data_IF_536286969854
#
_entry.id   IF_536286969854
#
_cell.length_a   1.000
_cell.length_b   1.000
_cell.length_c   1.000
_cell.angle_alpha   90.00
_cell.angle_beta   90.00
_cell.angle_gamma   90.00
#
_symmetry.space_group_name_H-M   'P 1'
#
loop_
_entity.id
_entity.type
_entity.pdbx_description
1 polymer ?
#
# COMPACT_ATOMS: atom_id res chain seq x y z
N UNK A 1 -7.42 18.64 -16.96
CA UNK A 1 -6.60 17.01 -16.25
C UNK A 1 -7.51 16.76 -14.66
N UNK A 2 -7.97 15.65 -14.53
CA UNK A 2 -8.33 15.01 -13.51
C UNK A 2 -7.64 14.74 -12.22
N UNK A 3 -8.03 15.17 -11.12
CA UNK A 3 -6.72 15.07 -9.67
C UNK A 3 -7.83 13.92 -9.03
N UNK A 4 -6.74 12.49 -8.93
CA UNK A 4 -7.24 11.67 -7.82
C UNK A 4 -6.57 12.00 -6.58
N UNK A 5 -7.12 11.74 -5.34
CA UNK A 5 -5.98 11.15 -4.44
C UNK A 5 -6.45 10.17 -3.71
N UNK A 6 -4.95 9.47 -3.18
CA UNK A 6 -5.05 7.49 -3.05
C UNK A 6 -4.94 8.20 -1.40
N UNK A 7 -5.68 7.52 -0.51
CA UNK A 7 -5.16 7.11 1.18
C UNK A 7 -4.61 5.65 0.74
N UNK A 8 -3.83 5.52 1.37
CA UNK A 8 -2.90 4.15 2.01
C UNK A 8 -2.17 4.63 3.42
N UNK A 9 -2.34 3.40 3.72
CA UNK A 9 -1.13 3.45 5.50
C UNK A 9 -0.51 2.18 5.21
N UNK A 10 0.91 2.45 5.43
CA UNK A 10 2.01 1.45 5.99
C UNK A 10 2.27 1.00 6.89
N UNK A 11 2.57 0.21 7.40
CA UNK A 11 3.26 -0.83 8.32
C UNK A 11 4.34 -0.77 8.77
N UNK A 12 5.04 0.09 9.53
CA UNK A 12 6.28 0.18 9.35
C UNK A 12 7.47 -0.90 9.19
N UNK A 13 7.16 -1.83 10.12
CA UNK A 13 7.46 -2.96 10.64
C UNK A 13 8.02 -4.03 9.17
N UNK A 14 6.68 -4.24 9.28
CA UNK A 14 6.34 -5.50 7.78
C UNK A 14 6.35 -4.82 6.21
N UNK A 15 6.57 -3.03 6.32
CA UNK A 15 6.21 -2.94 4.89
C UNK A 15 5.03 -3.41 4.70
N UNK A 16 3.59 -3.75 4.95
CA UNK A 16 2.80 -3.88 4.67
C UNK A 16 2.05 -2.64 4.16
N UNK A 17 1.25 -2.44 2.98
CA UNK A 17 0.38 -1.82 2.71
C UNK A 17 -0.57 -2.04 2.79
N UNK A 18 -1.80 -0.92 2.81
CA UNK A 18 -3.42 -0.91 2.71
C UNK A 18 -3.78 0.20 1.86
N UNK A 19 -4.15 0.11 0.54
CA UNK A 19 -4.51 1.45 -0.05
C UNK A 19 -6.46 1.24 0.07
N UNK A 20 -6.58 1.86 1.39
CA UNK A 20 -7.83 2.58 2.16
C UNK A 20 -8.95 3.46 0.92
N UNK A 21 -8.21 3.83 0.68
CA UNK A 21 -9.50 5.11 -0.85
C UNK A 21 -8.85 5.57 -1.61
N UNK A 22 -9.24 5.78 -2.87
CA UNK A 22 -9.33 6.87 -3.95
C UNK A 22 -9.98 7.75 -4.21
N UNK A 23 -10.23 8.81 -3.99
CA UNK A 23 -11.23 10.03 -4.00
C UNK A 23 -10.98 11.46 -5.39
N UNK A 24 -12.08 12.14 -5.31
CA UNK A 24 -11.32 12.95 -6.24
C UNK A 24 -11.98 14.18 -5.58
N UNK A 25 -12.86 14.18 -4.62
CA UNK A 25 -12.36 15.09 -3.39
C UNK A 25 -12.51 14.69 -2.02
N UNK A 26 -11.62 14.48 -1.10
CA UNK A 26 -11.07 14.25 -0.10
C UNK A 26 -11.59 15.02 1.48
N UNK A 27 -12.68 15.17 0.66
CA UNK A 27 -13.45 15.77 2.22
C UNK A 27 -13.44 15.25 3.52
N UNK A 28 -14.02 15.93 4.26
CA UNK A 28 -14.16 15.46 5.76
C UNK A 28 -14.88 14.38 5.86
N UNK A 29 -15.93 14.11 5.27
CA UNK A 29 -16.33 13.20 5.24
C UNK A 29 -16.30 11.61 4.75
N UNK A 30 -15.77 11.84 3.64
CA UNK A 30 -14.72 11.01 2.88
C UNK A 30 -13.50 10.43 3.84
N UNK A 31 -12.90 11.39 4.78
CA UNK A 31 -11.66 10.99 5.47
C UNK A 31 -12.10 10.08 6.59
N UNK A 32 -13.22 10.85 7.15
CA UNK A 32 -13.75 10.01 8.65
C UNK A 32 -14.54 8.41 8.22
N UNK A 33 -15.07 8.16 6.80
CA UNK A 33 -15.26 7.02 6.97
C UNK A 33 -14.51 6.29 5.79
N UNK A 34 -13.07 6.63 6.04
CA UNK A 34 -11.60 5.74 5.87
C UNK A 34 -11.24 5.56 6.69
N UNK A 35 -11.23 6.27 8.15
CA UNK A 35 -11.14 5.81 9.15
C UNK A 35 -11.50 5.00 9.79
N UNK A 36 -13.32 5.26 9.88
CA UNK A 36 -13.95 3.77 10.22
C UNK A 36 -13.41 2.59 9.62
N UNK A 37 -13.32 2.41 8.49
CA UNK A 37 -13.12 1.45 7.62
C UNK A 37 -11.77 0.61 8.03
N UNK A 38 -10.54 1.36 8.23
CA UNK A 38 -9.11 0.69 8.72
C UNK A 38 -9.38 0.57 10.24
N UNK A 39 -10.20 1.16 10.99
CA UNK A 39 -10.10 0.95 12.27
C UNK A 39 -11.24 -0.39 12.63
N UNK A 40 -12.16 -0.32 11.49
CA UNK A 40 -13.35 -1.41 11.68
C UNK A 40 -13.25 -2.93 12.55
N UNK A 41 -13.66 -3.15 13.77
CA UNK A 41 -13.21 -4.78 14.90
C UNK A 41 -13.13 -5.66 13.33
N UNK A 42 -12.73 -6.58 13.71
CA UNK A 42 -11.86 -7.98 13.02
C UNK A 42 -11.72 -7.56 11.57
N UNK A 43 -11.79 -6.36 10.94
CA UNK A 43 -11.23 -6.18 9.52
C UNK A 43 -10.06 -5.83 8.88
N UNK A 44 -10.13 -4.13 10.26
CA UNK A 44 -9.24 -2.69 10.03
C UNK A 44 -7.86 -3.20 9.94
N UNK A 45 -7.33 -2.40 9.12
CA UNK A 45 -5.80 -2.56 9.14
C UNK A 45 -5.20 -2.14 10.10
N UNK A 46 -5.39 -1.59 10.89
CA UNK A 46 -5.11 -0.52 11.92
C UNK A 46 -5.60 -1.12 13.32
N UNK A 47 -6.01 -2.78 13.62
CA UNK A 47 -6.38 -3.50 14.93
C UNK A 47 -4.80 -3.71 14.84
N UNK A 48 -5.08 -3.93 16.68
CA UNK A 48 -3.81 -4.04 17.33
C UNK A 48 -2.92 -2.97 16.96
N UNK A 49 -2.58 -2.20 16.77
CA UNK A 49 -1.98 -0.71 16.29
C UNK A 49 -1.59 0.18 16.95
N UNK A 50 -0.53 0.80 17.95
CA UNK A 50 -0.59 1.45 18.82
C UNK A 50 -0.66 3.54 18.30
N UNK A 51 -0.07 3.08 17.14
CA UNK A 51 0.13 4.41 16.62
C UNK A 51 0.03 4.84 15.47
N UNK A 52 -0.61 5.34 14.62
CA UNK A 52 -0.87 6.19 13.75
C UNK A 52 0.27 7.71 13.24
N UNK A 53 1.00 7.45 12.60
CA UNK A 53 1.99 9.01 12.05
C UNK A 53 1.23 9.57 10.85
N UNK A 54 1.06 10.62 10.76
CA UNK A 54 0.67 11.24 9.66
C UNK A 54 1.64 12.79 9.36
N UNK A 55 1.60 12.75 8.26
CA UNK A 55 1.77 14.63 8.33
C UNK A 55 0.97 15.65 8.85
N UNK A 56 1.09 16.51 8.09
CA UNK A 56 0.45 18.07 8.84
C UNK A 56 -0.52 18.43 8.09
N UNK A 57 -0.95 17.40 6.62
CA UNK A 57 -2.00 18.10 5.99
C UNK A 57 -3.38 18.00 6.66
N UNK A 58 -4.18 19.20 6.35
CA UNK A 58 -5.24 19.91 6.88
C UNK A 58 -6.14 18.75 6.37
N UNK A 59 -6.25 17.30 5.51
CA UNK A 59 -7.45 16.67 5.36
C UNK A 59 -7.04 15.24 6.60
N UNK A 60 -6.23 15.84 7.46
CA UNK A 60 -5.88 14.54 9.02
C UNK A 60 -7.13 15.64 9.73
N UNK A 61 -8.27 15.85 10.06
CA UNK A 61 -8.76 17.04 10.22
C UNK A 61 -8.72 16.18 11.60
N UNK A 62 -9.41 17.30 13.04
CA UNK A 62 -9.80 16.77 13.96
C UNK A 62 -10.59 15.20 14.38
N UNK A 63 -12.01 15.55 13.21
CA UNK A 63 -12.71 14.59 13.26
C UNK A 63 -12.24 13.22 12.83
N UNK A 64 -11.52 12.86 11.49
CA UNK A 64 -10.75 11.86 11.21
C UNK A 64 -9.71 11.09 12.70
N UNK A 65 -9.30 11.70 13.17
CA UNK A 65 -8.59 11.69 14.55
C UNK A 65 -8.66 11.25 15.64
N UNK A 66 -10.34 11.30 15.66
CA UNK A 66 -10.87 11.01 16.86
C UNK A 66 -11.59 9.56 16.36
N UNK A 67 -12.06 9.33 15.07
CA UNK A 67 -12.40 8.27 14.81
C UNK A 67 -11.31 7.33 14.51
N UNK A 68 -10.42 7.19 14.24
CA UNK A 68 -8.77 6.35 14.97
C UNK A 68 -8.64 6.59 15.99
N UNK A 69 -8.84 7.21 17.08
CA UNK A 69 -8.64 7.22 18.42
C UNK A 69 -9.60 6.62 19.00
N UNK A 70 -10.72 6.73 18.65
CA UNK A 70 -11.97 5.65 19.08
C UNK A 70 -11.89 4.24 18.36
N UNK A 71 -11.27 4.01 18.09
CA UNK A 71 -10.28 2.64 17.52
C UNK A 71 -9.23 2.29 18.39
N UNK A 72 -8.68 3.26 19.24
CA UNK A 72 -7.72 2.87 21.02
C UNK A 72 -6.45 2.88 20.02
N UNK A 73 -5.84 3.56 18.84
CA UNK A 73 -4.80 4.09 17.63
C UNK A 73 -4.56 5.57 18.31
N UNK A 74 -3.29 5.67 18.77
CA UNK A 74 -2.90 7.53 19.00
C UNK A 74 -2.58 8.03 17.72
N UNK A 75 -2.72 9.13 17.21
CA UNK A 75 -2.59 10.11 16.46
C UNK A 75 -0.84 10.54 16.48
N UNK A 76 -0.26 10.49 16.03
CA UNK A 76 1.11 11.33 15.92
C UNK A 76 1.59 11.85 14.39
N UNK A 77 0.98 13.31 14.71
CA UNK A 77 1.53 14.36 13.74
C UNK A 77 2.98 14.47 13.20
N UNK A 78 4.23 14.23 12.48
CA UNK A 78 5.04 14.14 12.08
C UNK A 78 5.63 15.47 12.30
N UNK A 79 6.60 16.11 13.12
CA UNK A 79 7.23 17.50 12.92
C UNK A 79 7.66 18.02 11.93
N UNK A 80 8.23 19.11 11.84
CA UNK A 80 7.91 20.06 10.38
C UNK A 80 9.73 19.49 10.04
N UNK A 81 9.87 19.18 8.82
CA UNK A 81 10.98 19.82 8.58
C UNK A 81 11.61 18.01 8.66
N UNK A 82 10.78 16.80 8.89
CA UNK A 82 11.56 15.20 9.29
C UNK A 82 11.24 14.62 8.30
N UNK A 83 11.99 14.60 7.24
CA UNK A 83 11.79 13.53 5.87
C UNK A 83 12.02 12.35 6.13
N UNK A 84 12.84 11.88 7.19
CA UNK A 84 13.44 10.39 7.30
C UNK A 84 12.21 10.00 8.28
N UNK A 85 11.39 10.53 9.20
CA UNK A 85 9.81 10.19 9.82
C UNK A 85 8.82 9.70 8.50
N UNK A 86 8.97 9.74 7.77
CA UNK A 86 7.70 9.43 6.39
C UNK A 86 8.35 8.37 5.05
N UNK A 87 9.85 8.50 5.18
CA UNK A 87 10.87 7.79 4.57
C UNK A 87 10.14 6.48 3.60
N UNK A 88 9.66 5.58 4.29
CA UNK A 88 8.98 4.61 3.74
C UNK A 88 7.54 4.80 3.11
N UNK A 89 6.92 5.45 3.60
CA UNK A 89 5.34 6.18 2.75
C UNK A 89 6.14 7.23 1.58
N UNK A 90 7.24 7.63 1.53
CA UNK A 90 7.56 8.65 0.25
C UNK A 90 8.59 7.44 -0.77
N UNK A 91 8.82 6.70 -0.46
CA UNK A 91 9.66 5.10 -1.11
C UNK A 91 8.29 4.36 -2.19
N UNK A 92 7.14 4.09 -0.83
CA UNK A 92 6.41 3.62 -1.80
C UNK A 92 5.40 4.19 -2.35
N UNK A 93 5.23 5.63 -2.47
CA UNK A 93 4.57 6.51 -3.45
C UNK A 93 5.70 7.06 -4.75
N UNK A 94 7.10 6.46 -4.72
CA UNK A 94 7.89 6.99 -5.59
C UNK A 94 7.84 5.95 -6.26
N UNK A 95 7.83 4.44 -5.94
CA UNK A 95 7.93 3.24 -6.24
C UNK A 95 6.62 2.96 -7.31
N UNK A 96 5.71 3.37 -6.56
CA UNK A 96 4.36 3.13 -7.18
C UNK A 96 4.34 4.10 -8.89
N UNK A 97 4.59 4.89 -8.37
CA UNK A 97 4.35 5.85 -9.90
C UNK A 97 5.37 5.86 -10.32
N UNK A 98 7.03 5.19 -10.48
CA UNK A 98 7.64 5.08 -11.16
C UNK A 98 7.30 3.63 -11.91
N UNK A 99 7.22 3.02 -11.12
CA UNK A 99 7.41 1.44 -11.32
C UNK A 99 5.75 1.23 -12.08
N UNK A 100 4.76 1.41 -11.88
CA UNK A 100 3.29 1.33 -12.41
C UNK A 100 2.67 2.58 -13.17
N UNK A 101 2.79 3.63 -12.68
CA UNK A 101 1.18 4.79 -12.94
C UNK A 101 1.94 5.47 -14.12
N UNK A 102 3.60 5.93 -14.43
CA UNK A 102 3.59 6.61 -14.85
C UNK A 102 4.12 5.65 -16.61
N UNK A 103 4.05 4.43 -16.27
CA UNK A 103 4.05 3.62 -17.70
C UNK A 103 2.38 3.06 -18.00
N UNK A 104 1.60 3.79 -17.62
CA UNK A 104 0.14 3.54 -18.06
C UNK A 104 -1.02 4.34 -18.77
N UNK A 105 -1.62 4.44 -19.31
CA UNK A 105 -2.43 5.37 -19.78
C UNK A 105 -3.77 5.32 -18.94
N UNK A 106 -4.24 6.30 -18.05
CA UNK A 106 -5.18 6.00 -17.27
C UNK A 106 -6.53 6.74 -17.53
N UNK A 107 -7.54 5.94 -17.64
CA UNK A 107 -8.81 5.97 -18.28
C UNK A 107 -9.50 6.21 -16.97
N UNK A 108 -9.34 7.48 -16.01
CA UNK A 108 -10.60 7.28 -14.88
C UNK A 108 -10.03 6.54 -13.84
N UNK A 109 -10.79 6.33 -12.73
CA UNK A 109 -11.24 6.27 -11.20
C UNK A 109 -10.60 4.77 -11.24
N UNK A 110 -11.81 3.85 -12.01
CA UNK A 110 -11.73 2.33 -12.20
C UNK A 110 -10.00 1.87 -12.70
N UNK A 111 -9.85 2.29 -13.41
CA UNK A 111 -8.57 2.29 -14.40
C UNK A 111 -7.78 2.69 -13.22
N UNK A 112 -7.20 3.60 -12.26
CA UNK A 112 -6.39 3.86 -11.56
C UNK A 112 -6.56 2.65 -9.88
N UNK A 113 -8.12 2.65 -9.90
CA UNK A 113 -7.81 1.92 -8.99
C UNK A 113 -7.51 0.19 -9.11
N UNK A 114 -7.54 -0.32 -10.36
CA UNK A 114 -6.99 -1.50 -10.97
C UNK A 114 -5.59 -1.54 -11.17
N UNK A 115 -5.05 -0.62 -11.39
CA UNK A 115 -3.43 -0.79 -11.34
C UNK A 115 -2.71 -0.46 -10.12
N UNK A 116 -3.80 0.59 -9.48
CA UNK A 116 -2.95 -0.04 -7.83
C UNK A 116 -3.06 -1.42 -6.90
N UNK A 117 -4.30 -1.60 -6.90
CA UNK A 117 -4.63 -2.97 -6.85
C UNK A 117 -3.35 -4.01 -6.92
N UNK A 118 -3.31 -3.94 -8.33
CA UNK A 118 -2.19 -4.82 -9.22
C UNK A 118 -0.68 -4.83 -8.70
N UNK A 119 -0.41 -3.39 -8.62
CA UNK A 119 0.84 -2.92 -7.73
C UNK A 119 0.44 -3.67 -6.66
N UNK A 120 -0.31 -3.10 -5.61
CA UNK A 120 -0.07 -3.54 -4.06
C UNK A 120 0.13 -4.68 -3.79
N UNK A 121 -0.65 -6.07 -4.69
CA UNK A 121 -0.34 -7.87 -4.78
C UNK A 121 1.18 -7.76 -5.35
N UNK A 122 1.41 -6.49 -6.22
CA UNK A 122 2.92 -7.19 -6.87
C UNK A 122 3.97 -6.53 -5.63
N UNK A 123 3.77 -5.65 -5.25
CA UNK A 123 4.15 -5.28 -4.20
C UNK A 123 4.65 -6.10 -3.16
N UNK A 124 3.41 -6.84 -2.55
CA UNK A 124 3.75 -8.04 -1.69
C UNK A 124 4.07 -8.99 -1.42
N UNK A 125 3.65 -9.41 -2.65
CA UNK A 125 3.73 -10.83 -2.91
C UNK A 125 5.12 -11.45 -4.14
N UNK A 126 5.56 -10.28 -4.85
CA UNK A 126 6.48 -10.71 -6.05
C UNK A 126 7.49 -9.77 -6.32
N UNK A 127 7.57 -8.76 -5.38
CA UNK A 127 9.19 -7.92 -5.57
C UNK A 127 9.83 -7.75 -4.62
N UNK A 128 10.99 -7.92 -4.80
CA UNK A 128 12.09 -7.78 -3.91
C UNK A 128 12.69 -6.77 -3.23
N UNK A 129 12.59 -6.56 -1.98
CA UNK A 129 12.95 -5.20 -1.59
C UNK A 129 14.52 -5.67 -0.69
N UNK A 130 14.99 -4.46 -1.49
CA UNK A 130 16.90 -4.18 -0.96
C UNK A 130 17.10 -3.71 0.56
N UNK A 131 15.79 -3.44 0.98
CA UNK A 131 15.62 -2.70 2.52
C UNK A 131 15.14 -3.74 3.50
N UNK A 132 14.86 -5.47 2.69
CA UNK A 132 14.92 -6.27 3.72
C UNK A 132 15.73 -7.37 2.80
N UNK A 133 16.89 -7.38 2.67
CA UNK A 133 17.80 -8.58 2.09
C UNK A 133 17.47 -9.44 0.89
N UNK A 134 16.64 -8.15 0.00
CA UNK A 134 15.77 -8.43 -0.94
C UNK A 134 14.93 -9.98 -1.17
N UNK A 135 14.04 -10.26 -0.19
CA UNK A 135 13.29 -11.13 -0.22
C UNK A 135 11.80 -10.43 -0.22
N UNK A 136 11.04 -11.55 -0.60
CA UNK A 136 9.51 -10.78 -0.58
C UNK A 136 8.73 -10.70 0.54
N UNK A 137 8.15 -9.55 0.67
CA UNK A 137 7.50 -9.50 1.70
C UNK A 137 6.48 -10.26 2.72
N UNK A 138 5.55 -10.82 1.51
CA UNK A 138 4.47 -11.58 1.92
C UNK A 138 4.37 -12.45 0.81
N UNK A 139 5.26 -14.12 0.76
CA UNK A 139 5.25 -14.67 -0.50
C UNK A 139 4.05 -15.24 -0.19
N UNK A 140 3.28 -15.87 -1.83
CA UNK A 140 2.55 -16.90 -1.96
C UNK A 140 2.97 -18.53 -1.55
N UNK A 141 2.33 -19.16 -0.58
CA UNK A 141 3.14 -20.46 -0.32
C UNK A 141 3.16 -21.16 -1.67
N UNK A 142 4.35 -21.42 -1.73
CA UNK A 142 4.73 -22.31 -2.93
C UNK A 142 5.19 -22.96 -2.40
N UNK A 143 4.48 -24.14 -3.18
CA UNK A 143 5.00 -25.77 -3.18
C UNK A 143 6.58 -25.85 -2.47
N UNK A 144 7.09 -26.66 -1.91
CA UNK A 144 8.61 -26.57 -1.45
C UNK A 144 8.79 -27.63 -2.62
N UNK A 145 9.35 -26.98 -3.39
CA UNK A 145 10.18 -27.96 -4.61
C UNK A 145 11.30 -28.96 -4.14
N UNK A 146 11.29 -29.86 -3.68
CA UNK A 146 12.14 -30.97 -3.99
C UNK A 146 13.07 -31.09 -4.85
N UNK A 147 13.88 -30.92 -5.78
CA UNK A 147 14.21 -31.22 -6.96
C UNK A 147 14.71 -30.22 -7.56
N UNK A 148 15.16 -30.77 -9.00
CA UNK A 148 15.63 -29.85 -9.92
C UNK A 148 15.01 -28.54 -10.78
N UNK A 149 14.92 -27.40 -10.72
CA UNK A 149 13.48 -26.63 -11.08
C UNK A 149 13.58 -27.41 -13.23
N UNK A 150 12.58 -27.98 -13.16
CA UNK A 150 12.29 -27.98 -14.58
C UNK A 150 11.79 -27.49 -15.17
N UNK A 151 10.86 -25.81 -14.59
CA UNK A 151 10.38 -25.23 -15.78
C UNK A 151 10.22 -23.92 -14.86
N UNK A 152 10.72 -22.72 -15.09
CA UNK A 152 10.41 -21.64 -15.12
C UNK A 152 8.95 -20.87 -15.48
N UNK A 153 8.36 -20.41 -14.37
CA UNK A 153 6.98 -19.48 -15.19
C UNK A 153 7.08 -18.34 -14.72
N UNK A 154 6.47 -17.19 -15.62
CA UNK A 154 6.15 -16.25 -15.46
C UNK A 154 5.44 -15.40 -15.07
N UNK A 155 4.56 -14.94 -13.88
CA UNK A 155 3.30 -14.60 -13.55
C UNK A 155 3.89 -12.96 -14.30
N UNK A 156 2.33 -12.38 -14.72
CA UNK A 156 2.40 -11.31 -15.43
C UNK A 156 1.28 -10.47 -14.68
N UNK A 157 1.29 -9.05 -14.26
CA UNK A 157 0.18 -8.52 -13.83
C UNK A 157 0.15 -7.02 -15.46
N UNK A 158 -0.86 -6.30 -15.40
CA UNK A 158 -1.01 -5.05 -15.96
C UNK A 158 -0.94 -5.25 -17.35
N UNK A 159 -1.03 -6.32 -18.29
CA UNK A 159 -0.60 -6.56 -19.43
C UNK A 159 1.10 -6.54 -19.62
N UNK A 160 1.56 -7.23 -18.77
CA UNK A 160 3.39 -7.80 -18.90
C UNK A 160 4.03 -6.37 -18.27
N UNK A 161 3.15 -5.69 -17.82
CA UNK A 161 4.36 -4.26 -17.31
C UNK A 161 4.78 -4.69 -15.57
N UNK A 162 4.43 -5.54 -15.24
CA UNK A 162 5.02 -5.97 -13.73
C UNK A 162 5.03 -7.62 -13.85
N UNK A 163 6.30 -7.92 -14.00
CA UNK A 163 6.41 -9.52 -14.63
C UNK A 163 7.34 -9.67 -12.57
N UNK A 164 7.22 -10.95 -12.44
CA UNK A 164 7.48 -12.08 -11.47
C UNK A 164 8.00 -13.55 -11.95
N UNK A 165 9.17 -14.21 -11.70
CA UNK A 165 9.37 -15.17 -12.22
C UNK A 165 9.76 -16.25 -11.16
N UNK A 166 8.97 -17.16 -11.06
CA UNK A 166 9.16 -18.74 -9.87
C UNK A 166 9.06 -19.70 -10.69
N UNK A 167 10.11 -20.49 -9.57
CA UNK A 167 10.43 -21.95 -9.96
C UNK A 167 8.96 -23.11 -9.72
N UNK A 168 8.60 -23.49 -11.15
CA UNK A 168 7.23 -24.49 -11.11
C UNK A 168 7.59 -25.48 -10.89
N UNK A 169 7.26 -26.32 -9.40
CA UNK A 169 7.32 -27.36 -8.94
C UNK A 169 6.71 -28.50 -9.93
N UNK A 170 7.64 -29.29 -10.16
CA UNK A 170 7.39 -30.69 -10.96
C UNK A 170 6.51 -32.01 -10.53
#
# INVERSE_FOLDING_TARGET
MITYYVLFFIHLESRRICLAGVTRHPDQGWMEQMARNVTMEDAGFLINRRYLLHDRDRKYCSSFRQVIEAGSVQTLALPPRSPNLNAYAERWVRSVKEECLAKLILLGESSLRRALRHYEAHYHEERNHQGKDNVLLFPLPTQAVRGEPEKVRCRQRLGGLLKYYECEAA
#
